data_IF_132672984699
#
_entry.id   IF_132672984699
#
_cell.length_a   1.000
_cell.length_b   1.000
_cell.length_c   1.000
_cell.angle_alpha   90.00
_cell.angle_beta   90.00
_cell.angle_gamma   90.00
#
_symmetry.space_group_name_H-M   'P 1'
#
loop_
_entity.id
_entity.type
_entity.pdbx_description
1 polymer ?
#
# COMPACT_ATOMS: atom_id res chain seq x y z
N UNK A 1 8.11 4.21 28.72
CA UNK A 1 7.67 4.33 27.35
C UNK A 1 9.15 4.25 26.16
N UNK A 2 9.39 3.43 25.06
CA UNK A 2 10.49 3.50 24.61
C UNK A 2 9.90 3.98 22.90
N UNK A 3 10.89 5.11 22.94
CA UNK A 3 10.40 5.54 21.36
C UNK A 3 11.69 4.96 20.14
N UNK A 4 11.02 4.52 19.23
CA UNK A 4 11.55 3.95 17.84
C UNK A 4 12.16 4.56 16.94
N UNK A 5 12.80 5.41 16.24
CA UNK A 5 13.00 6.16 15.24
C UNK A 5 14.30 6.30 14.09
N UNK A 6 14.65 5.49 13.15
CA UNK A 6 15.99 5.45 12.67
C UNK A 6 16.50 6.75 12.09
N UNK A 7 15.06 7.72 11.94
CA UNK A 7 15.65 9.00 11.53
C UNK A 7 15.99 9.95 12.49
N UNK A 8 17.65 10.83 12.25
CA UNK A 8 17.90 10.94 13.41
C UNK A 8 17.53 12.26 13.08
N UNK A 9 16.76 13.32 11.85
CA UNK A 9 16.30 14.61 12.15
C UNK A 9 15.03 14.39 13.43
N UNK A 10 14.21 13.33 12.69
CA UNK A 10 12.93 13.21 13.62
C UNK A 10 13.21 12.78 15.29
N UNK A 11 14.40 12.38 15.15
CA UNK A 11 14.72 11.94 16.59
C UNK A 11 14.81 13.31 17.60
N UNK A 12 15.62 14.63 16.54
CA UNK A 12 15.75 15.55 17.62
C UNK A 12 14.68 16.76 17.67
N UNK A 13 13.66 16.68 16.77
CA UNK A 13 12.02 16.95 17.17
C UNK A 13 11.87 16.37 18.44
N UNK A 14 11.60 15.28 18.23
CA UNK A 14 10.80 14.66 19.48
C UNK A 14 11.54 15.01 20.53
N UNK A 15 12.87 14.47 20.90
CA UNK A 15 13.42 15.06 21.76
C UNK A 15 13.15 16.57 22.49
N UNK A 16 13.06 17.48 21.13
CA UNK A 16 12.59 19.12 22.16
C UNK A 16 10.89 18.78 22.23
N UNK A 17 10.25 18.03 21.74
CA UNK A 17 8.47 17.90 22.17
C UNK A 17 8.61 17.49 23.32
N UNK A 18 9.68 16.47 24.14
CA UNK A 18 9.98 15.34 25.04
C UNK A 18 10.07 16.72 26.40
N UNK A 19 10.87 17.42 25.88
CA UNK A 19 11.75 18.20 26.63
C UNK A 19 10.91 19.57 26.86
N UNK A 20 9.66 20.16 25.87
CA UNK A 20 8.53 20.87 26.22
C UNK A 20 8.15 20.55 26.80
N UNK A 21 6.80 19.44 27.15
CA UNK A 21 6.11 18.57 27.32
C UNK A 21 6.18 17.71 28.98
N UNK A 22 7.37 18.14 29.46
CA UNK A 22 8.23 17.80 30.75
C UNK A 22 8.07 16.07 30.83
N UNK A 23 8.37 15.05 29.30
CA UNK A 23 8.18 13.99 29.61
C UNK A 23 9.43 13.34 29.77
N UNK A 24 10.61 13.81 30.18
CA UNK A 24 11.98 13.15 30.02
C UNK A 24 12.19 11.91 30.77
N UNK A 25 11.70 11.74 32.20
CA UNK A 25 11.27 10.32 32.68
C UNK A 25 10.50 9.63 32.32
N UNK A 26 9.76 10.06 31.22
CA UNK A 26 8.57 8.75 31.33
C UNK A 26 8.88 8.81 29.72
N UNK A 27 9.68 8.64 28.89
CA UNK A 27 10.07 8.81 27.26
C UNK A 27 11.44 8.77 27.12
N UNK A 28 11.61 7.12 26.58
CA UNK A 28 13.18 7.27 26.42
C UNK A 28 13.15 6.74 24.51
N UNK A 29 14.21 7.77 24.21
CA UNK A 29 14.19 7.79 23.10
C UNK A 29 15.71 6.64 22.24
N UNK A 30 15.17 5.60 21.70
CA UNK A 30 16.10 4.56 21.23
C UNK A 30 16.79 4.73 20.41
N UNK A 31 18.13 4.76 19.76
CA UNK A 31 18.95 5.39 19.40
C UNK A 31 19.37 4.42 18.24
N UNK A 32 18.68 3.19 18.18
CA UNK A 32 18.78 1.96 17.65
C UNK A 32 18.22 1.72 16.64
N UNK A 33 18.19 0.71 15.57
CA UNK A 33 17.38 -0.31 14.88
C UNK A 33 16.97 -1.22 15.57
N UNK A 34 15.93 -1.71 15.17
CA UNK A 34 15.09 -2.62 15.61
C UNK A 34 15.63 -3.95 15.66
N UNK A 35 16.53 -4.23 15.10
CA UNK A 35 17.67 -5.63 15.14
C UNK A 35 18.43 -5.41 16.53
N UNK A 36 18.77 -3.88 15.99
CA UNK A 36 20.08 -4.04 17.43
C UNK A 36 19.75 -3.61 18.74
N UNK A 37 18.56 -3.84 18.89
CA UNK A 37 17.93 -3.41 20.58
C UNK A 37 18.10 -4.87 21.33
N UNK A 38 18.93 -4.25 22.64
CA UNK A 38 19.30 -5.22 23.76
C UNK A 38 18.63 -5.26 24.91
N UNK A 39 18.45 -6.41 25.51
CA UNK A 39 17.97 -5.73 27.07
C UNK A 39 18.46 -5.02 27.73
N UNK A 40 19.98 -4.62 27.50
CA UNK A 40 20.49 -3.26 29.00
C UNK A 40 19.52 -1.61 27.94
N UNK A 41 19.27 -1.99 26.83
CA UNK A 41 18.28 -0.74 26.49
C UNK A 41 17.09 -0.46 26.85
N UNK A 42 16.63 -1.10 27.15
CA UNK A 42 15.06 -1.61 27.71
C UNK A 42 15.07 -1.39 29.00
N UNK A 43 16.35 -1.89 29.63
CA UNK A 43 16.48 -1.71 31.38
C UNK A 43 15.78 -3.32 31.71
N UNK A 44 16.53 -3.76 30.58
CA UNK A 44 16.18 -5.90 30.98
C UNK A 44 14.43 -5.35 30.95
N UNK A 45 13.72 -4.82 31.01
CA UNK A 45 12.11 -5.06 30.60
C UNK A 45 11.53 -5.57 29.77
N UNK A 46 10.17 -6.55 29.93
CA UNK A 46 9.92 -7.24 28.44
C UNK A 46 8.62 -5.98 27.99
N UNK A 47 8.49 -5.81 26.43
CA UNK A 47 7.20 -5.37 26.07
C UNK A 47 6.29 -5.69 26.41
N UNK A 48 5.10 -4.68 26.98
CA UNK A 48 3.80 -5.28 26.79
C UNK A 48 3.15 -4.65 25.79
N UNK A 49 3.15 -3.79 25.08
CA UNK A 49 2.36 -3.12 24.33
C UNK A 49 3.44 -3.04 22.91
N UNK A 50 3.50 -3.17 21.60
CA UNK A 50 4.41 -2.78 20.58
C UNK A 50 3.26 -1.63 20.00
N UNK A 51 3.13 -0.18 19.64
CA UNK A 51 2.35 0.12 19.11
C UNK A 51 2.47 1.41 17.70
N UNK A 52 2.52 1.34 16.90
CA UNK A 52 2.62 2.69 15.64
C UNK A 52 1.54 2.91 14.83
N UNK A 53 1.30 3.72 13.86
CA UNK A 53 0.43 4.19 12.91
C UNK A 53 1.16 3.56 11.62
N UNK A 54 1.57 2.46 11.69
CA UNK A 54 2.78 2.29 11.14
C UNK A 54 3.16 3.04 9.74
N UNK A 55 3.47 4.13 9.69
CA UNK A 55 3.89 5.36 8.89
C UNK A 55 5.78 5.42 9.17
N UNK A 56 6.28 5.19 7.48
CA UNK A 56 7.86 5.11 7.56
C UNK A 56 8.04 6.27 6.44
N UNK A 57 8.97 7.22 6.81
CA UNK A 57 9.24 8.26 5.30
C UNK A 57 9.32 7.92 4.29
N UNK A 58 10.54 6.51 4.25
CA UNK A 58 10.81 5.90 3.31
C UNK A 58 9.71 4.90 2.12
N UNK A 59 8.72 4.88 3.05
CA UNK A 59 7.91 4.50 2.18
C UNK A 59 7.07 4.95 0.84
N UNK A 60 7.37 4.63 -0.25
CA UNK A 60 6.34 5.09 -1.49
C UNK A 60 5.24 4.75 -1.73
N UNK A 61 4.74 3.28 -1.97
CA UNK A 61 4.13 2.53 -1.81
C UNK A 61 3.36 1.51 -0.68
N UNK A 62 1.48 1.58 -0.47
CA UNK A 62 0.80 1.33 0.69
C UNK A 62 1.64 0.42 1.26
N UNK A 63 1.83 -0.45 0.41
CA UNK A 63 2.38 -2.23 1.39
C UNK A 63 3.98 -1.65 2.49
N UNK A 64 4.38 -1.48 1.87
CA UNK A 64 6.08 -1.07 2.21
C UNK A 64 5.97 -0.52 3.78
N UNK A 65 4.73 -0.19 4.32
CA UNK A 65 4.16 -0.08 5.73
C UNK A 65 5.07 -1.33 6.37
N UNK A 66 4.78 -2.03 5.87
CA UNK A 66 4.87 -3.64 5.98
C UNK A 66 6.30 -3.75 7.29
N UNK A 67 7.08 -2.96 7.00
CA UNK A 67 8.26 -3.14 7.52
C UNK A 67 8.29 -3.24 9.17
N UNK A 68 7.14 -2.39 9.65
CA UNK A 68 6.87 -2.46 11.32
C UNK A 68 6.76 -4.03 11.63
N UNK A 69 6.30 -4.90 10.52
CA UNK A 69 6.24 -6.17 11.00
C UNK A 69 7.59 -6.25 11.05
N UNK A 70 8.02 -6.25 10.31
CA UNK A 70 10.07 -6.86 10.50
C UNK A 70 10.70 -6.19 12.06
N UNK A 71 10.26 -5.47 11.67
CA UNK A 71 10.77 -4.37 13.26
C UNK A 71 10.58 -5.40 14.05
N UNK A 72 8.82 -5.01 14.17
CA UNK A 72 8.40 -6.23 15.79
C UNK A 72 8.84 -7.80 15.88
N UNK A 73 9.19 -8.23 14.77
CA UNK A 73 10.12 -9.60 14.31
C UNK A 73 11.26 -9.73 15.45
N UNK A 74 11.75 -8.63 14.74
CA UNK A 74 13.21 -8.56 15.37
C UNK A 74 13.18 -8.55 17.06
N UNK A 75 11.84 -7.98 17.75
CA UNK A 75 11.42 -7.53 18.79
C UNK A 75 11.26 -8.62 19.55
N UNK A 76 10.90 -9.53 18.98
CA UNK A 76 10.27 -10.74 19.61
C UNK A 76 10.96 -11.52 20.75
N UNK A 77 11.87 -11.42 21.34
CA UNK A 77 12.67 -11.87 22.17
C UNK A 77 12.64 -11.14 23.08
N UNK A 78 12.45 -9.81 23.51
CA UNK A 78 11.99 -8.95 24.39
C UNK A 78 10.35 -8.47 24.37
N UNK A 79 9.52 -9.60 23.77
CA UNK A 79 8.21 -9.02 24.18
C UNK A 79 7.95 -9.79 25.26
N UNK A 80 7.16 -9.40 25.78
CA UNK A 80 6.19 -10.52 27.16
C UNK A 80 5.30 -11.33 26.50
N UNK A 81 5.36 -12.37 27.30
CA UNK A 81 4.24 -13.86 26.66
C UNK A 81 2.45 -12.96 26.79
N UNK A 82 2.36 -11.97 26.99
CA UNK A 82 1.15 -11.33 26.95
C UNK A 82 1.24 -10.24 26.17
N UNK A 83 2.55 -9.79 25.69
CA UNK A 83 2.09 -8.49 24.42
C UNK A 83 1.22 -8.50 23.53
N UNK A 84 0.60 -7.28 23.72
CA UNK A 84 -0.22 -6.96 22.49
C UNK A 84 0.59 -6.04 21.57
N UNK A 85 0.57 -6.27 20.16
CA UNK A 85 0.78 -5.52 19.04
C UNK A 85 -0.18 -4.65 18.26
N UNK A 86 -0.31 -3.88 17.58
CA UNK A 86 -0.36 -2.55 17.13
C UNK A 86 -0.13 -1.66 16.64
N UNK A 87 -0.83 -1.79 15.02
CA UNK A 87 -2.15 -2.25 14.55
C UNK A 87 -1.97 -3.95 14.80
N UNK A 88 -2.84 -4.52 14.74
CA UNK A 88 -2.74 -6.17 14.90
C UNK A 88 -2.74 -7.12 13.58
N UNK A 89 -3.34 -6.13 12.49
CA UNK A 89 -2.70 -6.91 11.00
C UNK A 89 -2.28 -5.58 9.85
N UNK A 90 -2.38 -5.77 8.87
CA UNK A 90 -2.59 -5.16 7.98
C UNK A 90 -2.98 -6.17 6.65
N UNK A 91 -3.55 -5.09 5.70
CA UNK A 91 -4.57 -5.50 4.67
C UNK A 91 -4.10 -4.78 3.47
N UNK A 92 -3.96 -5.49 2.18
CA UNK A 92 -3.78 -5.04 1.05
C UNK A 92 -5.04 -5.05 0.38
N UNK A 93 -5.62 -3.88 -0.01
CA UNK A 93 -6.98 -4.12 -0.78
C UNK A 93 -6.68 -3.79 -2.47
N UNK A 94 -7.32 -3.92 -3.14
CA UNK A 94 -7.63 -3.55 -4.43
C UNK A 94 -8.86 -3.24 -5.23
N UNK A 95 -8.78 -2.05 -5.85
CA UNK A 95 -10.54 -2.07 -6.65
C UNK A 95 -10.18 -1.76 -8.35
N UNK A 96 -11.08 -2.03 -8.84
CA UNK A 96 -11.15 -1.67 -10.49
C UNK A 96 -11.58 -0.35 -10.21
N UNK A 97 -11.00 0.61 -11.33
CA UNK A 97 -11.78 2.05 -11.27
C UNK A 97 -11.58 2.63 -12.90
N UNK A 98 -12.45 3.36 -12.69
CA UNK A 98 -12.46 4.80 -14.35
C UNK A 98 -11.47 5.58 -13.55
N UNK A 99 -10.49 6.35 -13.87
CA UNK A 99 -9.77 7.36 -13.81
C UNK A 99 -10.08 8.56 -14.73
N UNK A 100 -10.65 9.68 -14.44
CA UNK A 100 -11.31 10.43 -15.39
C UNK A 100 -9.65 11.15 -16.21
N UNK A 101 -8.78 11.97 -15.62
CA UNK A 101 -8.11 12.31 -16.00
C UNK A 101 -6.40 11.97 -16.16
N UNK A 102 -6.39 11.04 -14.73
CA UNK A 102 -4.91 10.10 -14.53
C UNK A 102 -4.37 9.31 -15.35
N UNK A 103 -5.46 8.78 -16.05
CA UNK A 103 -5.06 7.87 -17.34
C UNK A 103 -4.04 8.42 -18.45
N UNK A 104 -4.81 9.61 -18.46
CA UNK A 104 -3.91 10.51 -19.75
C UNK A 104 -2.29 10.55 -20.20
N UNK A 105 -1.61 10.37 -18.53
CA UNK A 105 -0.17 10.35 -18.11
C UNK A 105 0.33 8.86 -19.11
N UNK A 106 -0.21 8.46 -19.47
CA UNK A 106 0.31 6.68 -19.73
C UNK A 106 -0.52 6.68 -21.39
N UNK A 107 -1.71 7.21 -21.41
CA UNK A 107 -2.33 6.99 -22.61
C UNK A 107 -1.99 7.22 -23.81
N UNK A 108 -1.39 6.65 -25.16
CA UNK A 108 -0.75 6.88 -25.90
C UNK A 108 -1.53 8.39 -26.86
N UNK A 109 -0.89 9.16 -27.51
CA UNK A 109 -1.16 10.63 -27.99
C UNK A 109 -2.37 9.99 -29.49
N UNK A 110 -1.18 9.25 -30.22
CA UNK A 110 -1.70 9.12 -31.46
C UNK A 110 -1.51 9.98 -32.74
N UNK A 111 -2.74 10.38 -32.91
CA UNK A 111 -2.63 11.52 -34.18
C UNK A 111 -3.14 12.90 -33.55
N UNK A 112 -2.52 13.90 -33.34
CA UNK A 112 -2.48 15.24 -32.95
C UNK A 112 -2.56 16.10 -33.71
N UNK A 113 -3.62 17.41 -34.35
CA UNK A 113 -3.32 18.44 -35.27
C UNK A 113 -2.82 17.60 -36.29
N UNK A 114 -3.13 16.89 -36.87
CA UNK A 114 -2.94 16.42 -38.03
C UNK A 114 -1.65 15.88 -38.50
N UNK A 115 -0.79 15.59 -37.49
CA UNK A 115 0.23 14.73 -37.47
C UNK A 115 0.05 13.49 -36.48
N UNK A 116 0.64 12.62 -37.18
CA UNK A 116 0.69 11.12 -36.52
C UNK A 116 2.14 11.03 -35.81
N UNK A 117 1.50 10.66 -34.66
CA UNK A 117 2.82 10.47 -33.19
C UNK A 117 2.83 9.19 -33.01
N UNK A 118 2.54 8.42 -33.72
CA UNK A 118 2.15 6.71 -33.58
C UNK A 118 3.73 6.49 -33.20
N UNK A 119 4.71 6.41 -34.04
CA UNK A 119 6.06 6.50 -33.74
C UNK A 119 6.39 6.69 -32.15
N UNK A 120 6.41 7.58 -31.64
CA UNK A 120 6.59 8.20 -30.79
C UNK A 120 6.14 7.77 -29.70
N UNK A 121 4.93 7.24 -29.71
CA UNK A 121 3.81 6.67 -28.49
C UNK A 121 4.81 5.18 -28.42
N UNK A 122 5.11 4.64 -29.48
CA UNK A 122 5.96 3.28 -29.86
C UNK A 122 6.96 3.28 -28.84
N UNK A 123 8.00 4.38 -28.90
CA UNK A 123 9.05 4.82 -28.42
C UNK A 123 9.01 4.96 -27.09
N UNK A 124 8.04 5.46 -26.74
CA UNK A 124 7.80 5.63 -24.85
C UNK A 124 7.58 4.64 -24.18
N UNK A 125 6.69 3.91 -25.08
CA UNK A 125 5.91 2.58 -24.56
C UNK A 125 7.34 1.34 -24.41
N UNK A 126 8.20 1.64 -25.43
CA UNK A 126 8.86 0.65 -25.33
C UNK A 126 9.81 0.82 -23.97
N UNK A 127 10.38 1.91 -23.82
CA UNK A 127 11.00 2.78 -22.98
C UNK A 127 10.51 2.63 -21.58
N UNK A 128 8.94 3.11 -21.46
CA UNK A 128 8.71 2.98 -20.14
C UNK A 128 8.45 1.48 -19.38
N UNK A 129 8.12 0.20 -20.79
CA UNK A 129 8.00 -1.16 -20.72
C UNK A 129 9.34 -1.84 -19.54
N UNK A 130 10.57 -0.72 -20.10
CA UNK A 130 12.12 -0.98 -19.50
C UNK A 130 12.20 -0.83 -17.94
N UNK A 131 11.87 0.29 -17.86
CA UNK A 131 12.39 1.44 -16.82
C UNK A 131 11.14 1.91 -15.75
N UNK A 132 10.16 1.59 -16.40
CA UNK A 132 9.22 2.00 -14.98
C UNK A 132 8.10 1.21 -14.09
N UNK A 133 8.69 1.45 -13.02
CA UNK A 133 7.45 0.51 -12.43
C UNK A 133 5.97 0.41 -12.89
N UNK A 134 5.14 -1.19 -12.38
CA UNK A 134 4.14 -1.14 -13.04
C UNK A 134 3.07 -0.60 -12.23
N UNK A 135 3.24 -0.60 -11.10
CA UNK A 135 2.51 0.57 -10.06
C UNK A 135 3.13 1.49 -9.77
N UNK A 136 2.62 2.87 -9.77
CA UNK A 136 2.76 3.63 -9.77
C UNK A 136 2.10 4.71 -8.24
N UNK A 137 2.87 5.22 -6.83
CA UNK A 137 2.13 6.02 -6.22
C UNK A 137 1.54 7.31 -6.42
N UNK A 138 0.37 7.76 -6.35
CA UNK A 138 -0.78 9.01 -6.61
C UNK A 138 -1.15 9.19 -6.03
N UNK A 139 -1.50 10.03 -5.57
CA UNK A 139 -2.28 10.79 -4.63
C UNK A 139 -3.80 11.11 -5.15
N UNK A 140 -4.60 10.12 -5.07
CA UNK A 140 -5.75 9.79 -5.79
C UNK A 140 -7.01 11.12 -5.40
N UNK A 141 -6.68 11.51 -4.19
CA UNK A 141 -7.64 12.29 -3.86
C UNK A 141 -7.52 13.67 -4.37
N UNK A 142 -6.47 14.48 -5.37
CA UNK A 142 -6.10 15.60 -6.53
C UNK A 142 -7.10 14.91 -8.22
N UNK A 143 -7.69 13.12 -8.04
CA UNK A 143 -7.60 12.70 -9.29
C UNK A 143 -9.12 12.53 -8.93
N UNK A 144 -10.20 13.03 -9.91
CA UNK A 144 -11.36 12.16 -9.90
C UNK A 144 -11.75 10.74 -9.99
N UNK A 145 -11.93 9.92 -9.26
CA UNK A 145 -12.33 8.53 -9.66
C UNK A 145 -13.29 7.84 -9.33
N UNK A 146 -13.87 7.06 -10.37
CA UNK A 146 -14.96 6.39 -10.13
C UNK A 146 -14.68 4.52 -9.99
N UNK A 147 -15.45 4.11 -8.73
CA UNK A 147 -15.39 2.83 -8.78
C UNK A 147 -16.01 2.05 -9.61
N UNK A 148 -15.53 0.92 -10.17
CA UNK A 148 -16.23 -0.09 -11.13
C UNK A 148 -15.99 -1.84 -10.17
N UNK A 149 -15.59 -1.65 -9.85
CA UNK A 149 -15.88 -2.49 -8.63
C UNK A 149 -15.67 -2.24 -7.03
N UNK A 150 -16.09 -3.25 -5.94
CA UNK A 150 -15.99 -2.84 -4.43
C UNK A 150 -14.62 -3.06 -4.20
N UNK A 151 -14.15 -2.84 -3.14
CA UNK A 151 -12.44 -3.49 -3.23
C UNK A 151 -12.86 -5.14 -2.24
N UNK A 152 -11.53 -5.26 -3.06
CA UNK A 152 -11.39 -6.66 -2.32
C UNK A 152 -9.78 -6.47 -1.62
N UNK A 153 -10.13 -8.17 -0.83
CA UNK A 153 -8.56 -7.48 0.16
C UNK A 153 -7.70 -8.82 -1.14
N UNK A 154 -6.57 -8.44 -1.00
CA UNK A 154 -5.74 -9.18 -1.78
C UNK A 154 -4.71 -9.68 -0.87
N UNK A 155 -4.63 -9.06 0.43
CA UNK A 155 -3.25 -10.07 1.07
C UNK A 155 -3.79 -9.67 2.79
N UNK A 156 -3.42 -10.42 3.52
CA UNK A 156 -3.62 -10.17 5.19
C UNK A 156 -2.60 -10.71 5.49
N UNK A 157 -2.00 -9.57 6.41
CA UNK A 157 -0.85 -10.19 7.44
C UNK A 157 -0.86 -9.78 8.97
N UNK A 158 -1.10 -11.26 9.51
CA UNK A 158 -1.25 -10.32 11.25
C UNK A 158 0.44 -10.00 11.71
N UNK A 159 0.46 -9.28 12.46
CA UNK A 159 1.98 -9.15 12.85
C UNK A 159 2.06 -10.24 13.85
N UNK A 160 1.04 -10.32 14.67
CA UNK A 160 1.34 -11.18 15.65
C UNK A 160 2.07 -12.34 15.55
N UNK A 161 2.34 -12.81 14.02
CA UNK A 161 2.41 -14.04 13.42
C UNK A 161 4.50 -13.76 13.38
N UNK A 162 4.50 -14.31 13.27
CA UNK A 162 6.59 -14.19 13.39
C UNK A 162 6.84 -14.28 11.57
N UNK A 163 7.96 -13.58 11.07
CA UNK A 163 7.94 -13.45 9.57
C UNK A 163 8.31 -15.04 9.34
N UNK A 164 9.31 -16.02 10.01
CA UNK A 164 9.83 -17.07 10.13
C UNK A 164 8.98 -18.21 9.27
N UNK A 165 7.57 -18.19 9.81
CA UNK A 165 6.13 -18.91 9.76
C UNK A 165 5.92 -18.63 8.71
N UNK A 166 6.13 -17.93 7.74
CA UNK A 166 5.54 -17.42 6.41
C UNK A 166 6.42 -18.08 4.60
N UNK A 167 5.97 -18.94 4.53
CA UNK A 167 6.30 -19.11 2.72
C UNK A 167 5.82 -18.22 1.92
N UNK A 168 6.48 -18.03 0.94
CA UNK A 168 6.18 -17.70 -0.34
C UNK A 168 4.84 -17.84 -0.41
N UNK A 169 3.95 -16.78 -0.90
CA UNK A 169 2.37 -16.76 -0.79
C UNK A 169 2.32 -16.11 -2.28
N UNK A 170 1.49 -16.95 -3.20
CA UNK A 170 0.75 -16.46 -4.14
C UNK A 170 -0.73 -16.81 -4.14
N UNK A 171 -1.27 -15.89 -4.54
CA UNK A 171 -3.21 -16.04 -4.20
C UNK A 171 -3.93 -15.02 -5.30
N UNK A 172 -4.77 -15.51 -5.82
CA UNK A 172 -5.80 -14.79 -7.30
C UNK A 172 -7.02 -14.19 -6.49
N UNK A 173 -7.23 -12.99 -6.66
CA UNK A 173 -8.66 -12.70 -5.95
C UNK A 173 -9.31 -12.00 -7.67
N UNK A 174 -10.58 -12.48 -7.55
CA UNK A 174 -11.76 -11.78 -8.02
C UNK A 174 -11.96 -10.11 -8.04
N UNK A 175 -12.03 -9.29 -9.21
CA UNK A 175 -12.62 -8.23 -8.83
C UNK A 175 -13.29 -8.77 -9.69
N UNK A 176 -14.67 -8.25 -9.15
CA UNK A 176 -16.54 -8.38 -10.02
C UNK A 176 -17.01 -6.88 -10.32
N UNK A 177 -16.51 -5.90 -10.98
CA UNK A 177 -17.44 -5.21 -11.88
C UNK A 177 -19.04 -4.89 -11.35
N UNK A 178 -19.45 -3.55 -10.55
CA UNK A 178 -20.94 -3.31 -10.53
C UNK A 178 -21.54 -2.71 -11.20
N UNK A 179 -20.67 -2.27 -12.11
CA UNK A 179 -21.35 -1.14 -12.87
C UNK A 179 -20.48 -1.26 -14.69
N UNK A 180 -21.18 -0.78 -15.40
CA UNK A 180 -20.53 -0.33 -16.45
C UNK A 180 -19.76 1.09 -16.26
N UNK A 181 -18.52 1.18 -17.47
CA UNK A 181 -17.44 2.06 -17.50
C UNK A 181 -16.45 1.98 -18.29
N UNK A 182 -15.60 2.58 -18.58
CA UNK A 182 -13.75 2.36 -19.02
C UNK A 182 -12.60 2.18 -18.12
N UNK A 183 -12.68 1.08 -17.75
CA UNK A 183 -11.64 0.05 -16.87
C UNK A 183 -10.28 0.70 -17.30
N UNK A 184 -9.33 2.14 -16.72
CA UNK A 184 -8.44 2.25 -16.95
C UNK A 184 -7.26 2.45 -15.90
N UNK A 185 -8.04 1.48 -14.71
CA UNK A 185 -6.87 1.62 -13.87
C UNK A 185 -6.83 0.31 -12.61
N UNK A 186 -6.45 0.04 -11.80
CA UNK A 186 -6.55 -0.24 -10.33
C UNK A 186 -5.61 0.34 -9.35
N UNK A 187 -6.46 0.13 -8.59
CA UNK A 187 -6.07 1.36 -7.31
C UNK A 187 -5.98 0.28 -5.96
N UNK A 188 -4.65 0.15 -5.54
CA UNK A 188 -4.04 -0.51 -4.04
C UNK A 188 -3.96 0.26 -3.39
N UNK A 189 -4.31 -0.13 -1.57
CA UNK A 189 -4.24 0.52 -0.93
C UNK A 189 -4.07 -0.19 0.53
N UNK A 190 -3.24 -0.24 1.57
CA UNK A 190 -3.16 -0.51 2.87
C UNK A 190 -4.48 -0.53 3.83
N UNK A 191 -4.74 -1.83 4.61
CA UNK A 191 -5.73 -0.93 5.93
C UNK A 191 -5.10 -1.44 6.68
N UNK A 192 -5.15 -1.08 8.44
CA UNK A 192 -4.46 -1.41 9.33
C UNK A 192 -5.53 -1.43 10.44
N UNK A 193 -5.51 -2.91 10.85
CA UNK A 193 -6.53 -3.15 12.26
C UNK A 193 -5.99 -3.28 13.88
N UNK A 194 -6.80 -1.85 14.70
CA UNK A 194 -6.72 -1.50 15.46
C UNK A 194 -7.86 -2.11 16.79
N UNK A 195 -7.72 -3.85 16.78
CA UNK A 195 -8.58 -4.34 17.23
C UNK A 195 -9.91 -4.50 16.62
N UNK A 196 -11.02 -4.85 17.22
CA UNK A 196 -11.70 -4.87 16.52
C UNK A 196 -13.03 -3.44 16.07
N UNK A 197 -12.65 -2.39 16.30
CA UNK A 197 -13.50 -1.13 16.20
C UNK A 197 -12.97 -0.13 15.66
N UNK A 198 -11.37 -0.90 15.29
CA UNK A 198 -10.81 0.71 14.56
C UNK A 198 -9.76 -0.04 13.63
N UNK A 199 -10.25 0.88 12.55
CA UNK A 199 -9.47 0.10 10.76
C UNK A 199 -8.92 1.74 10.60
N UNK A 200 -7.60 1.98 10.11
CA UNK A 200 -7.39 2.96 9.62
C UNK A 200 -6.64 2.49 8.36
N UNK A 201 -7.26 3.51 7.43
CA UNK A 201 -7.31 3.25 5.74
C UNK A 201 -5.96 4.22 4.87
N UNK A 202 -4.97 3.86 4.57
CA UNK A 202 -4.29 4.56 3.43
C UNK A 202 -5.25 5.26 2.21
N UNK A 203 -5.99 4.47 1.97
CA UNK A 203 -6.63 4.89 0.39
C UNK A 203 -8.37 5.21 0.33
N UNK A 204 -9.32 4.09 0.82
CA UNK A 204 -10.75 4.84 0.54
C UNK A 204 -11.36 5.42 1.72
N UNK A 205 -11.71 6.62 1.87
CA UNK A 205 -12.75 7.08 2.91
C UNK A 205 -13.50 6.67 3.65
N UNK A 206 -14.15 6.49 2.73
CA UNK A 206 -15.77 5.65 2.96
C UNK A 206 -15.93 4.59 1.77
N UNK A 207 -16.67 3.76 2.17
CA UNK A 207 -17.29 2.32 1.27
C UNK A 207 -18.31 2.81 -0.06
N UNK A 208 -18.26 4.31 0.03
CA UNK A 208 -19.46 4.73 -0.48
C UNK A 208 -18.96 4.48 -2.51
N UNK A 209 -19.07 2.96 -2.98
CA UNK A 209 -18.66 2.60 -3.98
C UNK A 209 -19.88 2.92 -5.18
N UNK A 210 -20.98 3.09 -4.34
CA UNK A 210 -22.19 3.61 -5.93
C UNK A 210 -21.64 5.16 -5.80
N UNK A 211 -21.10 5.91 -5.48
CA UNK A 211 -20.77 7.25 -5.75
C UNK A 211 -20.03 7.40 -7.22
N UNK A 212 -20.59 8.71 -7.51
CA UNK A 212 -19.83 8.72 -9.03
C UNK A 212 -18.15 9.42 -9.36
N UNK A 213 -18.21 9.81 -7.70
CA UNK A 213 -16.67 10.00 -7.32
C UNK A 213 -16.32 9.30 -5.84
N UNK A 214 -15.91 9.06 -5.69
CA UNK A 214 -14.96 8.08 -4.91
C UNK A 214 -14.09 9.21 -4.06
N UNK A 215 -13.87 8.91 -2.79
CA UNK A 215 -13.01 9.78 -1.94
C UNK A 215 -11.52 9.07 -1.40
N UNK A 216 -10.84 9.56 -1.35
CA UNK A 216 -9.41 8.90 -1.32
C UNK A 216 -8.80 9.76 0.26
N UNK A 217 -7.87 9.11 0.94
CA UNK A 217 -7.45 9.65 1.98
C UNK A 217 -6.28 10.44 1.35
N UNK A 218 -6.25 11.66 2.00
CA UNK A 218 -5.66 13.30 1.47
C UNK A 218 -3.62 13.42 1.79
N UNK A 219 -3.38 12.25 2.99
CA UNK A 219 -2.21 11.99 3.51
C UNK A 219 -1.31 10.63 3.04
N UNK A 220 -1.99 10.28 1.97
CA UNK A 220 -1.63 8.96 1.84
C UNK A 220 -1.13 8.54 -0.13
N UNK A 221 -0.29 8.47 -0.57
CA UNK A 221 -0.36 8.01 -1.95
C UNK A 221 -1.13 6.75 -1.75
N UNK A 222 -1.91 6.09 -2.90
CA UNK A 222 -2.62 4.64 -3.06
C UNK A 222 -1.17 4.23 -4.28
N UNK A 223 -1.27 2.99 -4.73
CA UNK A 223 -0.73 2.19 -5.45
C UNK A 223 -1.71 2.27 -7.06
N UNK A 224 -1.38 3.15 -7.96
CA UNK A 224 -2.29 2.62 -9.12
C UNK A 224 -1.42 2.11 -10.19
N UNK A 225 -2.26 0.84 -10.38
CA UNK A 225 -2.02 0.29 -11.92
C UNK A 225 -2.42 1.01 -13.49
N UNK A 226 -2.31 2.18 -14.12
CA UNK A 226 -2.67 2.95 -15.16
C UNK A 226 -2.29 2.11 -16.10
N UNK A 227 -3.18 1.68 -17.16
CA UNK A 227 -3.72 1.15 -18.41
C UNK A 227 -3.41 2.36 -19.60
N UNK A 228 -2.32 1.60 -20.81
CA UNK A 228 -2.25 2.48 -21.37
C UNK A 228 -3.33 2.63 -22.23
N UNK A 229 -3.83 1.18 -22.34
CA UNK A 229 -5.39 0.96 -23.41
C UNK A 229 -6.30 1.12 -22.45
N UNK A 230 -7.32 1.62 -22.53
CA UNK A 230 -8.82 1.73 -21.73
C UNK A 230 -9.74 0.45 -22.28
N UNK A 231 -10.58 -0.72 -21.18
CA UNK A 231 -10.83 -1.75 -21.82
C UNK A 231 -12.35 -1.47 -20.87
N UNK A 232 -13.97 -1.08 -22.13
CA UNK A 232 -15.17 -1.19 -21.76
C UNK A 232 -15.20 -2.35 -20.87
N UNK A 233 -15.67 -1.96 -19.27
CA UNK A 233 -16.25 -3.18 -18.56
C UNK A 233 -17.94 -2.87 -18.29
N UNK A 234 -18.59 -3.83 -17.57
CA UNK A 234 -20.08 -4.40 -17.56
C UNK A 234 -20.59 -4.70 -16.53
N UNK A 235 -21.47 -4.43 -16.08
CA UNK A 235 -21.97 -4.95 -14.87
C UNK A 235 -21.53 -6.71 -14.57
N UNK A 236 -20.71 -7.34 -14.12
CA UNK A 236 -20.23 -8.47 -14.16
C UNK A 236 -19.10 -9.32 -14.45
N UNK A 237 -18.38 -8.15 -15.46
CA UNK A 237 -17.11 -7.83 -16.02
C UNK A 237 -16.28 -8.31 -14.60
N UNK A 238 -14.88 -9.06 -14.87
CA UNK A 238 -14.70 -9.98 -13.88
C UNK A 238 -12.71 -9.56 -14.28
N UNK A 239 -12.25 -8.86 -13.32
CA UNK A 239 -10.59 -9.07 -13.30
C UNK A 239 -10.15 -10.04 -12.26
N UNK A 240 -8.89 -10.74 -12.78
CA UNK A 240 -7.93 -11.51 -11.89
C UNK A 240 -6.54 -11.04 -11.17
N UNK A 241 -6.28 -10.82 -9.98
CA UNK A 241 -5.24 -10.13 -9.46
C UNK A 241 -5.01 -11.37 -8.92
N UNK A 242 -3.29 -11.93 -9.47
CA UNK A 242 -2.59 -12.48 -8.54
C UNK A 242 -1.36 -11.77 -8.20
N UNK A 243 -1.53 -12.02 -6.53
CA UNK A 243 -0.72 -10.98 -5.87
C UNK A 243 0.67 -12.13 -4.99
N UNK A 244 1.68 -12.36 -5.18
CA UNK A 244 3.05 -12.83 -4.65
C UNK A 244 3.80 -12.03 -4.01
N UNK A 245 4.09 -12.62 -2.76
CA UNK A 245 4.57 -12.15 -0.96
C UNK A 245 5.90 -13.07 -1.04
N UNK A 246 7.21 -12.19 -0.92
CA UNK A 246 8.03 -13.14 -0.54
C UNK A 246 8.34 -12.27 0.70
N UNK A 247 8.27 -13.13 1.92
CA UNK A 247 8.56 -12.51 3.25
C UNK A 247 10.19 -12.16 3.48
N UNK A 248 11.26 -12.67 2.95
CA UNK A 248 12.39 -12.71 2.63
C UNK A 248 13.41 -11.39 2.62
N UNK A 249 12.21 -10.38 1.55
CA UNK A 249 12.36 -9.11 1.58
C UNK A 249 10.97 -8.67 1.53
N UNK A 250 10.40 -8.55 1.47
CA UNK A 250 9.46 -7.53 2.10
C UNK A 250 8.55 -7.72 0.68
N UNK A 251 9.19 -8.07 -0.69
CA UNK A 251 8.35 -7.76 -1.78
C UNK A 251 6.83 -8.38 -2.09
N UNK A 252 6.40 -7.20 -2.96
CA UNK A 252 4.95 -7.87 -3.23
C UNK A 252 5.03 -7.91 -4.62
N UNK A 253 4.54 -8.46 -5.71
CA UNK A 253 3.94 -8.34 -7.06
C UNK A 253 2.88 -8.65 -7.60
N UNK A 254 2.06 -7.94 -7.85
CA UNK A 254 0.75 -7.68 -8.46
C UNK A 254 0.66 -7.82 -10.23
N UNK A 255 0.04 -9.01 -10.58
CA UNK A 255 -0.43 -9.35 -11.85
C UNK A 255 -2.04 -8.84 -12.26
N UNK A 256 -2.30 -8.23 -13.22
CA UNK A 256 -3.24 -7.99 -13.35
C UNK A 256 -3.85 -8.46 -14.04
N UNK A 257 -4.97 -9.30 -14.75
CA UNK A 257 -5.46 -9.62 -15.73
C UNK A 257 -6.76 -9.53 -16.63
N UNK A 258 -7.14 -9.28 -17.07
CA UNK A 258 -9.07 -8.84 -17.66
C UNK A 258 -9.08 -10.54 -17.92
N UNK A 259 -10.34 -11.04 -17.76
CA UNK A 259 -10.74 -12.20 -18.22
C UNK A 259 -12.19 -11.59 -19.19
N UNK A 260 -11.75 -11.81 -20.14
CA UNK A 260 -12.51 -11.27 -21.36
C UNK A 260 -12.09 -11.20 -22.60
N UNK A 261 -10.72 -10.29 -22.81
CA UNK A 261 -10.08 -10.30 -23.92
C UNK A 261 -9.50 -11.55 -24.63
N UNK A 262 -10.52 -12.02 -25.76
CA UNK A 262 -10.14 -12.71 -26.89
C UNK A 262 -8.85 -12.19 -27.64
N UNK A 263 -7.60 -12.36 -27.26
CA UNK A 263 -6.65 -12.06 -28.15
C UNK A 263 -6.75 -11.88 -29.44
N UNK A 264 -7.22 -11.13 -30.50
CA UNK A 264 -7.46 -10.64 -31.60
C UNK A 264 -6.25 -10.87 -31.76
N UNK A 265 -5.08 -11.73 -31.97
CA UNK A 265 -4.11 -11.21 -33.25
C UNK A 265 -4.65 -10.83 -34.38
N UNK A 266 -4.35 -9.87 -35.58
CA UNK A 266 -4.48 -9.39 -36.25
C UNK A 266 -2.75 -9.20 -36.88
#
# INVERSE_FOLDING_TARGET
VFYLDTNWPCRQVLKKLILYNNLQDRITVVEKNAEDITGEDLDHMKIDLVIAEPFFQAASLPWEHLYFWYAVNSLRQHLSGTCVILPEQMTIKAMAVELRDLHKIRAPVGSYAGFDITEFDKLIEMASLSADEDIEPQPLWEYPTMALSRPAPLMSISFNQSVESFSEIQQVVELKCHREGTMNGVVFWSEFSFGSDLTISTGLVDDNCEARKIKWDMFSKQGVKIYRHSSAVVAGSRLKVETQFKPQNGDFSFLVDVCGEQHVVD
#
